data_IF_359954867884
#
_entry.id   IF_359954867884
#
_cell.length_a   1.000
_cell.length_b   1.000
_cell.length_c   1.000
_cell.angle_alpha   90.00
_cell.angle_beta   90.00
_cell.angle_gamma   90.00
#
_symmetry.space_group_name_H-M   'P 1'
#
loop_
_entity.id
_entity.type
_entity.pdbx_description
1 polymer ?
#
# COMPACT_ATOMS: atom_id res chain seq x y z
N UNK A 1 6.39 23.73 -3.55
CA UNK A 1 6.00 23.28 -1.98
C UNK A 1 5.25 21.79 -2.98
N UNK A 2 5.79 20.70 -2.55
CA UNK A 2 6.22 19.25 -3.45
C UNK A 2 5.17 18.15 -2.76
N UNK A 3 4.27 18.43 -1.77
CA UNK A 3 3.15 17.45 -0.89
C UNK A 3 2.73 16.31 -1.28
N UNK A 4 2.46 16.21 -2.39
CA UNK A 4 1.40 15.14 -3.16
C UNK A 4 2.04 14.50 -4.04
N UNK A 5 3.51 14.06 -3.82
CA UNK A 5 4.17 13.35 -4.75
C UNK A 5 3.48 11.57 -4.55
N UNK A 6 3.33 10.83 -5.59
CA UNK A 6 2.72 9.58 -5.28
C UNK A 6 4.48 8.93 -5.25
N UNK A 7 4.12 7.34 -4.46
CA UNK A 7 5.27 7.03 -4.44
C UNK A 7 5.32 5.53 -4.31
N UNK A 8 5.74 4.39 -5.07
CA UNK A 8 5.59 3.20 -5.31
C UNK A 8 5.50 2.35 -3.56
N UNK A 9 3.81 1.75 -3.67
CA UNK A 9 4.03 1.07 -2.27
C UNK A 9 4.17 -0.58 -2.63
N UNK A 10 5.33 -1.34 -1.70
CA UNK A 10 5.28 -2.59 -1.53
C UNK A 10 4.73 -3.33 -0.39
N UNK A 11 4.46 -4.51 -0.46
CA UNK A 11 4.15 -5.34 0.20
C UNK A 11 4.40 -6.87 0.33
N UNK A 12 5.28 -7.18 1.92
CA UNK A 12 5.78 -8.38 1.80
C UNK A 12 5.18 -9.58 2.95
N UNK A 13 4.24 -10.42 2.03
CA UNK A 13 3.52 -11.46 2.98
C UNK A 13 3.95 -12.27 4.02
N UNK A 14 5.46 -12.15 3.84
CA UNK A 14 6.25 -13.07 4.90
C UNK A 14 6.50 -12.70 5.91
N UNK A 15 6.78 -11.11 5.86
CA UNK A 15 7.26 -10.51 7.07
C UNK A 15 6.53 -9.72 7.96
N UNK A 16 4.94 -9.79 7.14
CA UNK A 16 3.63 -8.85 6.99
C UNK A 16 4.09 -6.86 7.28
N UNK A 17 4.82 -6.74 5.82
CA UNK A 17 5.50 -5.26 6.00
C UNK A 17 4.85 -4.80 4.79
N UNK A 18 4.46 -3.54 5.03
CA UNK A 18 4.07 -2.39 3.62
C UNK A 18 4.93 -1.65 3.65
N UNK A 19 5.54 -1.44 2.26
CA UNK A 19 6.50 0.09 2.45
C UNK A 19 6.51 0.58 1.05
N UNK A 20 6.30 2.14 1.37
CA UNK A 20 6.25 3.14 0.64
C UNK A 20 7.63 3.83 0.60
N UNK A 21 8.54 3.65 -0.74
CA UNK A 21 9.61 4.04 -1.12
C UNK A 21 9.62 4.60 -2.16
N UNK A 22 10.32 5.76 -2.09
CA UNK A 22 11.50 6.16 -3.63
C UNK A 22 12.56 5.34 -3.96
N UNK A 23 13.19 4.95 -3.43
CA UNK A 23 14.65 4.17 -3.22
C UNK A 23 14.55 3.48 -4.36
N UNK A 24 15.28 2.69 -5.61
CA UNK A 24 15.42 1.97 -6.63
C UNK A 24 16.12 1.00 -5.92
N UNK A 25 16.72 1.07 -4.66
CA UNK A 25 17.71 0.28 -3.98
C UNK A 25 16.65 -0.91 -3.04
N UNK A 26 15.57 -1.51 -3.94
CA UNK A 26 15.36 -2.23 -2.95
C UNK A 26 16.33 -3.82 -3.29
N UNK A 27 17.01 -3.69 -2.66
CA UNK A 27 18.20 -4.48 -2.96
C UNK A 27 17.29 -6.05 -2.45
N UNK A 28 17.28 -6.86 -3.53
CA UNK A 28 17.18 -8.39 -3.62
C UNK A 28 16.33 -9.03 -2.30
N UNK A 29 15.43 -8.33 -1.65
CA UNK A 29 14.58 -9.47 -0.97
C UNK A 29 13.13 -9.44 -1.70
N UNK A 30 13.20 -10.56 -2.72
CA UNK A 30 12.42 -11.23 -3.34
C UNK A 30 11.35 -11.35 -2.89
N UNK A 31 10.64 -10.55 -1.80
CA UNK A 31 9.35 -11.12 -0.88
C UNK A 31 8.76 -9.64 -0.85
N UNK A 32 9.61 -8.42 -1.43
CA UNK A 32 8.73 -7.51 -1.55
C UNK A 32 8.08 -7.84 -3.07
N UNK A 33 6.27 -7.54 -2.84
CA UNK A 33 5.90 -7.30 -4.17
C UNK A 33 5.39 -6.26 -4.37
N UNK A 34 5.43 -5.45 -5.31
CA UNK A 34 5.08 -4.16 -5.46
C UNK A 34 3.25 -4.27 -5.97
N UNK A 35 2.78 -2.91 -5.76
CA UNK A 35 1.29 -3.45 -5.29
C UNK A 35 0.71 -1.71 -6.02
N UNK A 36 1.12 -1.00 -6.01
CA UNK A 36 0.93 0.51 -6.68
C UNK A 36 1.60 1.60 -6.34
N UNK A 37 1.04 2.74 -6.09
CA UNK A 37 1.35 4.12 -6.22
C UNK A 37 0.51 5.09 -5.11
N UNK A 38 0.91 5.30 -3.83
CA UNK A 38 -0.19 6.37 -3.41
C UNK A 38 0.95 7.29 -2.63
N UNK A 39 -0.14 8.66 -2.58
CA UNK A 39 0.73 9.75 -1.47
C UNK A 39 0.78 9.42 -0.12
N UNK A 40 1.03 10.05 0.25
CA UNK A 40 1.43 10.06 1.97
C UNK A 40 0.20 9.38 2.84
N UNK A 41 -0.45 10.28 2.25
CA UNK A 41 -1.96 10.58 3.22
C UNK A 41 -2.82 9.14 2.77
N UNK A 42 -2.89 8.75 1.96
CA UNK A 42 -3.66 7.68 1.20
C UNK A 42 -2.98 6.38 1.45
N UNK A 43 -1.63 6.37 1.68
CA UNK A 43 -0.86 5.20 2.53
C UNK A 43 -1.28 5.03 4.03
N UNK A 44 -1.46 6.05 4.60
CA UNK A 44 -1.51 6.26 6.35
C UNK A 44 -3.06 5.34 6.17
N UNK A 45 -3.84 5.93 5.14
CA UNK A 45 -5.38 5.31 5.12
C UNK A 45 -5.42 3.95 4.90
N UNK A 46 -4.64 3.27 3.98
CA UNK A 46 -4.53 1.69 3.38
C UNK A 46 -3.78 1.36 4.71
N UNK A 47 -3.04 1.98 5.84
CA UNK A 47 -2.58 1.37 7.23
C UNK A 47 -3.52 0.74 8.06
N UNK A 48 -4.45 2.08 8.30
CA UNK A 48 -5.92 1.84 8.96
C UNK A 48 -6.11 1.26 8.88
N UNK A 49 -6.95 0.94 7.10
CA UNK A 49 -8.04 0.13 7.08
C UNK A 49 -7.19 -1.43 7.07
N UNK A 50 -6.01 -1.24 6.71
CA UNK A 50 -5.62 -3.45 7.11
C UNK A 50 -5.74 -3.50 8.50
N UNK A 51 -5.17 -2.50 9.39
CA UNK A 51 -5.38 -2.54 10.82
C UNK A 51 -6.64 -2.75 11.47
N UNK A 52 -7.63 -2.33 10.53
CA UNK A 52 -9.31 -2.45 11.48
C UNK A 52 -9.89 -3.74 10.55
N UNK A 53 -9.30 -4.38 9.61
CA UNK A 53 -9.56 -5.54 8.78
C UNK A 53 -9.27 -6.40 9.50
N UNK A 54 -7.74 -6.80 9.51
CA UNK A 54 -7.21 -7.65 10.06
C UNK A 54 -6.15 -7.64 11.57
N UNK A 55 -6.30 -6.75 12.08
CA UNK A 55 -5.64 -7.02 13.26
C UNK A 55 -4.56 -7.08 12.98
N UNK A 56 -4.25 -8.14 13.74
CA UNK A 56 -3.34 -9.36 14.36
C UNK A 56 -2.95 -10.20 13.04
N UNK A 57 -4.12 -10.50 12.59
CA UNK A 57 -4.06 -11.82 11.16
C UNK A 57 -3.18 -11.78 10.45
N UNK A 58 -2.38 -12.60 9.65
CA UNK A 58 -1.80 -12.51 8.16
C UNK A 58 -2.79 -12.39 7.23
N UNK A 59 -1.88 -11.58 6.29
CA UNK A 59 -2.76 -11.08 4.96
C UNK A 59 -1.76 -11.68 3.82
N UNK A 60 -2.62 -12.23 3.35
CA UNK A 60 -1.67 -12.96 1.81
C UNK A 60 -1.78 -12.02 1.00
N UNK A 61 -0.94 -11.89 -0.27
CA UNK A 61 -0.56 -11.50 -1.18
C UNK A 61 -2.25 -10.54 -2.02
N UNK A 62 -3.01 -11.77 -2.35
CA UNK A 62 -4.16 -11.98 -2.87
C UNK A 62 -5.24 -10.64 -2.25
N UNK A 63 -5.56 -10.85 -0.87
CA UNK A 63 -6.11 -10.13 -0.19
C UNK A 63 -5.63 -9.01 0.21
N UNK A 64 -4.28 -8.37 0.10
CA UNK A 64 -3.64 -7.10 0.81
C UNK A 64 -4.49 -6.48 -1.03
N UNK A 65 -4.25 -6.70 -2.26
CA UNK A 65 -4.02 -6.32 -3.52
C UNK A 65 -5.71 -6.07 -3.65
N UNK A 66 -6.79 -6.89 -3.19
CA UNK A 66 -8.22 -6.60 -3.34
C UNK A 66 -8.45 -5.47 -2.40
N UNK A 67 -8.22 -5.41 -0.76
CA UNK A 67 -8.22 -4.31 -0.01
C UNK A 67 -7.60 -2.68 -0.77
N UNK A 68 -6.19 -3.04 -0.92
CA UNK A 68 -5.50 -2.09 -2.23
C UNK A 68 -6.56 -1.71 -3.14
N UNK A 69 -7.16 -2.57 -4.39
CA UNK A 69 -7.79 -1.91 -5.11
C UNK A 69 -9.15 -1.17 -4.63
N UNK A 70 -10.10 -1.92 -3.68
CA UNK A 70 -10.83 -1.25 -3.20
C UNK A 70 -10.34 0.49 -2.82
N UNK A 71 -9.28 0.72 -2.15
CA UNK A 71 -9.01 1.67 -1.58
C UNK A 71 -8.72 2.94 -2.98
N UNK A 72 -8.02 2.17 -3.48
CA UNK A 72 -7.49 2.54 -4.91
C UNK A 72 -8.71 3.62 -5.91
N UNK A 73 -9.94 2.62 -6.33
CA UNK A 73 -11.26 2.91 -6.74
C UNK A 73 -12.17 3.64 -6.27
N UNK A 74 -12.07 3.94 -4.70
CA UNK A 74 -12.81 4.80 -3.75
C UNK A 74 -11.90 6.51 -3.69
N UNK A 75 -10.92 6.15 -4.05
CA UNK A 75 -9.56 7.25 -4.23
C UNK A 75 -10.01 8.14 -5.34
N UNK A 76 -9.81 7.31 -6.25
CA UNK A 76 -10.04 7.92 -7.55
C UNK A 76 -11.63 8.67 -7.76
N UNK A 77 -12.66 7.87 -7.39
CA UNK A 77 -13.95 8.35 -7.32
C UNK A 77 -14.09 9.65 -6.77
N UNK A 78 -13.52 9.80 -5.44
CA UNK A 78 -13.11 11.12 -4.78
C UNK A 78 -12.72 11.96 -5.19
N UNK A 79 -11.61 11.94 -6.23
CA UNK A 79 -10.64 12.57 -6.63
C UNK A 79 -11.43 13.21 -8.16
N UNK A 80 -12.14 12.62 -8.94
CA UNK A 80 -13.09 13.08 -10.26
C UNK A 80 -14.45 13.82 -9.73
N UNK A 81 -14.62 14.05 -8.19
CA UNK A 81 -15.93 14.54 -7.82
C UNK A 81 -15.17 16.24 -7.50
#
# INVERSE_FOLDING_TARGET
MYWNKQKPVFYNEIDQRVWRTSATTITDDVKFVYVGELTKTEFELLIEILFQKYGNDDISHDRFAEVFGELFEFLEELKNK
#
